data_IF_526743156886
#
_entry.id   IF_526743156886
#
_cell.length_a   1.000
_cell.length_b   1.000
_cell.length_c   1.000
_cell.angle_alpha   90.00
_cell.angle_beta   90.00
_cell.angle_gamma   90.00
#
_symmetry.space_group_name_H-M   'P 1'
#
loop_
_entity.id
_entity.type
_entity.pdbx_description
1 polymer ?
#
# COMPACT_ATOMS: atom_id res chain seq x y z
N UNK A 1 -2.79 2.66 -7.33
CA UNK A 1 -1.12 3.16 -7.73
C UNK A 1 -0.20 3.47 -6.94
N UNK A 2 1.34 3.45 -6.75
CA UNK A 2 2.12 4.56 -5.69
C UNK A 2 2.83 5.67 -6.07
N UNK A 3 1.82 6.91 -5.44
CA UNK A 3 2.66 8.38 -5.96
C UNK A 3 3.51 8.87 -5.04
N UNK A 4 3.33 8.31 -3.94
CA UNK A 4 4.35 8.95 -2.66
C UNK A 4 4.96 7.32 -2.20
N UNK A 5 6.21 7.56 -1.85
CA UNK A 5 6.75 6.43 -1.03
C UNK A 5 7.88 7.40 0.61
N UNK A 6 7.54 7.46 1.39
CA UNK A 6 8.31 8.16 2.65
C UNK A 6 9.13 7.14 3.60
N UNK A 7 10.38 7.21 3.49
CA UNK A 7 11.12 6.37 4.38
C UNK A 7 12.06 6.55 4.66
N UNK A 8 12.02 6.49 6.66
CA UNK A 8 12.62 6.98 7.39
C UNK A 8 12.96 6.04 8.50
N UNK A 9 14.15 6.21 8.91
CA UNK A 9 15.36 4.98 9.94
C UNK A 9 15.44 3.55 8.90
N UNK A 10 15.07 3.83 7.55
CA UNK A 10 15.05 2.25 6.84
C UNK A 10 15.97 1.96 6.01
N UNK A 11 17.31 1.31 6.36
CA UNK A 11 18.05 0.47 6.30
C UNK A 11 19.32 1.63 5.96
N UNK A 12 19.17 2.17 4.35
CA UNK A 12 20.04 3.36 4.36
C UNK A 12 19.36 4.56 4.10
N UNK A 13 18.09 4.65 4.02
CA UNK A 13 17.58 6.44 4.38
C UNK A 13 17.23 6.73 6.05
N UNK A 14 17.32 7.89 6.13
CA UNK A 14 17.81 8.22 7.32
C UNK A 14 16.43 8.77 7.10
N UNK A 15 16.04 9.56 6.69
CA UNK A 15 14.41 10.54 6.33
C UNK A 15 14.79 10.82 4.57
N UNK A 16 14.44 9.98 4.11
CA UNK A 16 13.56 10.35 2.39
C UNK A 16 12.59 9.73 1.89
N UNK A 17 12.65 11.16 0.89
CA UNK A 17 10.59 11.04 0.12
C UNK A 17 10.73 10.75 -1.33
N UNK A 18 10.13 9.70 -1.73
CA UNK A 18 10.34 9.85 -2.97
C UNK A 18 9.10 9.85 -4.05
N UNK A 19 8.68 10.97 -5.00
CA UNK A 19 7.17 10.69 -6.15
C UNK A 19 7.54 10.44 -7.17
N UNK A 20 6.49 9.51 -7.52
CA UNK A 20 6.77 9.04 -8.68
C UNK A 20 5.39 9.37 -9.69
N UNK A 21 6.52 9.60 -10.74
CA UNK A 21 5.46 9.68 -11.93
C UNK A 21 4.75 8.89 -12.63
N UNK A 22 3.44 9.06 -12.78
CA UNK A 22 2.70 8.30 -14.28
C UNK A 22 3.53 7.58 -14.85
N UNK A 23 3.34 6.15 -15.05
CA UNK A 23 3.81 5.48 -16.00
C UNK A 23 5.18 5.29 -16.35
N UNK A 24 6.33 5.23 -16.66
CA UNK A 24 7.80 4.81 -15.96
C UNK A 24 8.63 5.79 -15.02
N UNK A 25 9.33 4.51 -14.50
CA UNK A 25 10.13 5.25 -13.49
C UNK A 25 10.80 4.83 -13.52
N UNK A 26 12.27 5.40 -13.87
CA UNK A 26 13.73 5.08 -13.66
C UNK A 26 14.75 5.49 -12.52
N UNK A 27 15.16 4.42 -11.57
CA UNK A 27 15.61 5.00 -10.53
C UNK A 27 17.32 4.49 -10.71
N UNK A 28 18.26 5.49 -10.41
CA UNK A 28 19.97 5.27 -10.95
C UNK A 28 20.64 5.96 -9.67
N UNK A 29 21.63 5.38 -9.63
CA UNK A 29 22.36 5.76 -8.38
C UNK A 29 23.64 4.63 -8.33
N UNK A 30 24.61 4.87 -7.15
CA UNK A 30 25.80 4.45 -7.73
C UNK A 30 25.44 2.58 -6.63
N UNK A 31 26.26 1.62 -6.83
CA UNK A 31 26.23 0.23 -5.84
C UNK A 31 26.25 0.96 -4.55
N UNK A 32 25.34 0.08 -4.04
CA UNK A 32 25.07 0.14 -2.47
C UNK A 32 24.69 1.39 -1.56
N UNK A 33 23.83 2.32 -2.71
CA UNK A 33 23.00 3.55 -2.44
C UNK A 33 21.24 3.33 -1.82
N UNK A 34 20.86 1.57 -2.00
CA UNK A 34 19.87 1.31 -1.17
C UNK A 34 18.48 1.50 -3.05
N UNK A 35 19.00 1.37 -3.73
CA UNK A 35 18.41 1.16 -4.83
C UNK A 35 17.24 0.24 -4.72
N UNK A 36 18.12 -1.61 -4.80
CA UNK A 36 17.06 -2.67 -4.29
C UNK A 36 16.34 -2.50 -3.23
N UNK A 37 16.64 -1.94 -2.21
CA UNK A 37 16.02 -1.53 -0.75
C UNK A 37 14.64 -0.66 -0.85
N UNK A 38 15.04 0.32 -1.83
CA UNK A 38 13.64 1.49 -2.42
C UNK A 38 12.57 0.86 -2.92
N UNK A 39 12.88 -0.59 -3.98
CA UNK A 39 12.35 -1.45 -4.87
C UNK A 39 11.77 -2.52 -3.78
N UNK A 40 12.39 -3.39 -2.79
CA UNK A 40 11.52 -4.26 -1.82
C UNK A 40 10.75 -3.37 -1.10
N UNK A 41 10.94 -2.37 -0.63
CA UNK A 41 9.75 -1.14 0.14
C UNK A 41 8.78 -0.81 -0.62
N UNK A 42 8.75 -0.65 -1.52
CA UNK A 42 7.86 -0.13 -2.46
C UNK A 42 7.06 -1.34 -2.92
N UNK A 43 7.33 -2.61 -3.42
CA UNK A 43 6.89 -4.03 -3.76
C UNK A 43 6.14 -4.06 -2.72
N UNK A 44 6.59 -4.46 -1.47
CA UNK A 44 6.07 -5.01 -0.03
C UNK A 44 5.01 -4.26 0.66
N UNK A 45 4.99 -3.36 0.48
CA UNK A 45 4.27 -2.31 1.07
C UNK A 45 2.63 -2.45 0.30
N UNK A 46 2.62 -2.40 -0.91
CA UNK A 46 2.10 -2.29 -2.00
C UNK A 46 1.50 -3.44 -1.99
N UNK A 47 2.32 -4.61 -1.39
CA UNK A 47 1.48 -6.33 -1.90
C UNK A 47 1.16 -6.66 -0.41
N UNK A 48 1.76 -6.23 0.23
CA UNK A 48 0.49 -6.40 1.79
C UNK A 48 -0.47 -5.68 2.09
N UNK A 49 -0.42 -4.56 1.66
CA UNK A 49 -1.72 -3.62 1.68
C UNK A 49 -2.82 -4.18 0.58
N UNK A 50 -2.32 -4.76 -0.82
CA UNK A 50 -3.40 -5.37 -1.64
C UNK A 50 -3.79 -6.49 -1.34
N UNK A 51 -3.12 -7.58 -0.40
CA UNK A 51 -3.27 -8.67 0.21
C UNK A 51 -5.02 -8.05 0.97
N UNK A 52 -4.17 -7.40 2.29
CA UNK A 52 -4.96 -6.93 3.61
C UNK A 52 -6.36 -6.56 2.47
N UNK A 53 -6.59 -5.69 2.05
CA UNK A 53 -7.55 -5.30 1.42
C UNK A 53 -8.61 -6.52 0.32
N UNK A 54 -7.70 -7.36 -0.13
CA UNK A 54 -8.78 -8.77 -0.80
C UNK A 54 -9.02 -9.15 0.72
N UNK A 55 -8.43 -9.54 1.38
CA UNK A 55 -9.02 -10.37 2.67
C UNK A 55 -10.15 -9.34 3.47
N UNK A 56 -10.11 -8.21 3.58
CA UNK A 56 -11.56 -7.27 3.67
C UNK A 56 -12.75 -7.71 2.98
N UNK A 57 -12.48 -7.71 2.05
CA UNK A 57 -13.50 -7.01 1.01
C UNK A 57 -13.74 -8.68 0.67
N UNK A 58 -13.54 -9.69 0.88
CA UNK A 58 -13.39 -11.04 1.05
C UNK A 58 -14.91 -11.24 2.26
N UNK A 59 -14.10 -10.81 3.51
CA UNK A 59 -14.74 -11.04 4.28
C UNK A 59 -15.93 -10.00 5.08
N UNK A 60 -15.71 -9.21 4.37
CA UNK A 60 -16.93 -7.97 3.60
C UNK A 60 -18.25 -8.85 3.76
N UNK A 61 -19.16 -9.30 4.88
CA UNK A 61 -20.71 -9.19 4.21
C UNK A 61 -21.23 -8.01 3.33
N UNK A 62 -21.56 -8.29 1.92
CA UNK A 62 -22.14 -7.15 1.21
C UNK A 62 -23.25 -6.27 1.66
N UNK A 63 -23.11 -5.11 2.02
CA UNK A 63 -24.14 -4.31 2.34
C UNK A 63 -25.69 -4.03 1.70
N UNK A 64 -25.91 -5.26 0.54
CA UNK A 64 -26.97 -5.61 -0.10
C UNK A 64 -27.61 -7.18 1.16
N UNK A 65 -26.85 -7.43 1.87
CA UNK A 65 -27.25 -8.69 2.46
C UNK A 65 -27.34 -8.19 3.97
N UNK A 66 -26.57 -7.37 4.52
CA UNK A 66 -26.85 -6.87 5.64
C UNK A 66 -28.08 -5.37 5.97
N UNK A 67 -28.91 -5.47 4.84
CA UNK A 67 -29.62 -4.54 5.36
C UNK A 67 -30.85 -4.89 6.13
N UNK A 68 -31.01 -6.16 6.58
CA UNK A 68 -32.05 -6.79 7.88
C UNK A 68 -30.75 -6.30 9.01
N UNK A 69 -29.79 -5.74 9.19
CA UNK A 69 -29.69 -5.76 10.71
C UNK A 69 -29.34 -4.03 10.94
N UNK A 70 -29.68 -3.12 9.74
CA UNK A 70 -29.46 -1.70 9.55
C UNK A 70 -31.13 -1.48 9.96
N UNK A 71 -32.15 -2.21 9.82
CA UNK A 71 -33.56 -1.97 10.35
C UNK A 71 -33.58 -1.82 11.74
N UNK A 72 -34.11 -0.25 12.07
CA UNK A 72 -34.32 -0.33 13.08
C UNK A 72 -35.73 -0.36 14.15
N UNK A 73 -35.84 -1.97 14.59
CA UNK A 73 -37.26 -2.42 14.83
C UNK A 73 -38.41 -2.74 14.41
N UNK A 74 -38.49 -3.77 13.56
CA UNK A 74 -39.74 -4.50 13.69
C UNK A 74 -40.14 -5.17 15.05
N UNK A 75 -41.29 -4.26 15.46
CA UNK A 75 -42.33 -4.92 16.44
C UNK A 75 -43.25 -5.42 15.83
#
# INVERSE_FOLDING_TARGET
>A
MLNTLHAKNFTLFSDATFEFAPGLNVIIGDNGTGKSHLLTLAYTTLYVLNQALREYMHSATPLSEAWWALEPSRT
#
